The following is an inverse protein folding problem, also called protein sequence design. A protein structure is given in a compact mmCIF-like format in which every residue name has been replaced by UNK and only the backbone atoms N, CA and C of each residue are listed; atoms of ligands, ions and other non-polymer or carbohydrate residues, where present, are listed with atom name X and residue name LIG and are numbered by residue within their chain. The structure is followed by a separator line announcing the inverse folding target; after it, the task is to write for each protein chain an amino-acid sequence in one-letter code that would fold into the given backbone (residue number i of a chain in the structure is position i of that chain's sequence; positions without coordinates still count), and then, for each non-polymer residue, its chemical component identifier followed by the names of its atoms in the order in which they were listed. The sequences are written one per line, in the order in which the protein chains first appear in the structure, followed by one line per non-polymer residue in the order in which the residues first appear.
data_IF_453037737868
#
_entry.id   IF_453037737868
#
_cell.length_a   1.000
_cell.length_b   1.000
_cell.length_c   1.000
_cell.angle_alpha   90.00
_cell.angle_beta   90.00
_cell.angle_gamma   90.00
#
_symmetry.space_group_name_H-M   'P 1'
#
loop_
_entity.id
_entity.type
_entity.pdbx_description
1 polymer ?
#
# COMPACT_ATOMS: atom_id res chain seq x y z
N UNK A 1 2.26 -20.27 8.83
CA UNK A 1 1.78 -21.09 9.23
C UNK A 1 0.45 -20.74 8.84
N UNK A 2 -0.68 -21.05 7.70
CA UNK A 2 -2.31 -20.88 7.87
C UNK A 2 -3.10 -21.96 8.67
N UNK A 3 -3.43 -20.85 9.36
CA UNK A 3 -4.44 -21.88 9.97
C UNK A 3 -5.29 -23.23 9.48
N UNK A 4 -5.69 -24.13 10.34
CA UNK A 4 -6.23 -25.05 9.53
C UNK A 4 -7.61 -24.76 9.59
N UNK A 5 -8.96 -25.54 8.76
CA UNK A 5 -9.66 -25.04 8.40
C UNK A 5 -10.84 -24.88 9.78
N UNK A 6 -10.48 -26.07 10.73
CA UNK A 6 -10.74 -26.04 11.96
C UNK A 6 -10.83 -24.73 12.87
N UNK A 7 -9.73 -24.00 12.81
CA UNK A 7 -9.60 -22.86 13.47
C UNK A 7 -10.41 -21.92 13.09
N UNK A 8 -10.22 -21.74 11.86
CA UNK A 8 -11.21 -20.45 11.31
C UNK A 8 -12.52 -20.56 11.78
N UNK A 9 -13.16 -21.86 11.92
CA UNK A 9 -14.43 -22.00 11.82
C UNK A 9 -14.91 -21.92 13.56
N UNK A 10 -13.84 -21.75 14.84
CA UNK A 10 -14.34 -21.36 15.60
C UNK A 10 -13.95 -20.26 16.24
N UNK A 11 -13.68 -19.38 15.09
CA UNK A 11 -13.33 -17.62 15.49
C UNK A 11 -14.80 -16.91 14.75
N UNK A 12 -15.81 -18.09 14.15
CA UNK A 12 -16.79 -17.36 13.71
C UNK A 12 -18.29 -17.13 14.46
N UNK A 13 -18.50 -16.20 15.41
CA UNK A 13 -19.63 -16.09 16.19
C UNK A 13 -20.90 -16.03 15.71
N UNK A 14 -20.50 -16.02 14.09
CA UNK A 14 -22.04 -16.31 12.85
C UNK A 14 -21.69 -17.56 12.38
N UNK A 15 -20.92 -18.35 12.46
CA UNK A 15 -20.96 -19.90 11.56
C UNK A 15 -19.97 -19.65 10.83
N UNK A 16 -19.69 -20.43 9.77
CA UNK A 16 -18.98 -20.58 8.88
C UNK A 16 -18.95 -19.80 7.76
N UNK A 17 -17.76 -19.28 7.65
CA UNK A 17 -17.96 -17.68 6.33
C UNK A 17 -18.06 -18.70 5.07
N UNK A 18 -18.87 -17.96 4.32
CA UNK A 18 -19.57 -18.47 3.08
C UNK A 18 -19.04 -17.76 2.11
N UNK A 19 -17.93 -18.80 1.46
CA UNK A 19 -17.55 -18.62 0.35
C UNK A 19 -18.16 -19.14 -1.16
N UNK A 20 -18.51 -18.44 -1.95
CA UNK A 20 -18.94 -19.08 -3.51
C UNK A 20 -17.76 -19.57 -3.92
N UNK A 21 -16.68 -19.47 -3.86
CA UNK A 21 -15.32 -20.11 -4.65
C UNK A 21 -15.15 -21.49 -3.87
N UNK A 22 -15.27 -22.41 -5.08
CA UNK A 22 -14.38 -23.98 -4.69
C UNK A 22 -13.29 -24.08 -4.78
N UNK A 23 -12.41 -24.79 -3.38
CA UNK A 23 -11.22 -24.64 -3.32
C UNK A 23 -10.40 -23.97 -2.66
N UNK A 24 -8.88 -23.38 -3.54
CA UNK A 24 -7.69 -22.57 -2.97
C UNK A 24 -7.75 -21.99 -3.94
N UNK A 25 -7.92 -20.00 -3.86
CA UNK A 25 -8.56 -19.37 -4.30
C UNK A 25 -7.05 -19.01 -5.39
N UNK A 26 -5.92 -19.48 -4.70
CA UNK A 26 -4.45 -18.98 -5.42
C UNK A 26 -4.10 -20.57 -4.93
N UNK A 27 -3.57 -20.79 -6.56
CA UNK A 27 -2.12 -22.03 -6.65
C UNK A 27 -1.12 -21.79 -5.16
N UNK A 28 -0.98 -22.97 -5.10
CA UNK A 28 0.61 -23.03 -4.16
C UNK A 28 1.75 -21.96 -4.32
N UNK A 29 2.05 -22.04 -5.74
CA UNK A 29 2.74 -21.37 -5.99
C UNK A 29 2.30 -19.66 -6.30
N UNK A 30 1.73 -19.55 -6.75
CA UNK A 30 1.02 -17.99 -6.45
C UNK A 30 0.79 -17.18 -4.86
N UNK A 31 0.27 -18.26 -4.23
CA UNK A 31 0.51 -18.36 -2.58
C UNK A 31 2.03 -17.78 -2.11
N UNK A 32 2.45 -18.77 -2.34
CA UNK A 32 4.51 -18.32 -2.00
C UNK A 32 4.68 -17.21 -2.90
N UNK A 33 4.34 -16.62 -3.73
CA UNK A 33 4.91 -15.38 -4.48
C UNK A 33 4.45 -14.46 -3.83
N UNK A 34 2.79 -14.73 -3.64
CA UNK A 34 2.08 -13.25 -2.71
C UNK A 34 2.89 -12.92 -1.53
N UNK A 35 3.03 -13.88 -0.90
CA UNK A 35 3.81 -14.30 0.42
C UNK A 35 4.88 -13.49 0.75
N UNK A 36 5.72 -14.02 -0.34
CA UNK A 36 7.20 -13.18 -0.81
C UNK A 36 7.31 -12.01 -0.76
N UNK A 37 6.62 -11.11 -1.42
CA UNK A 37 6.30 -9.77 -1.93
C UNK A 37 5.78 -8.97 -0.51
N UNK A 38 4.95 -9.57 -0.50
CA UNK A 38 4.11 -8.78 1.00
C UNK A 38 5.16 -8.74 2.24
N UNK A 39 6.18 -10.17 2.77
CA UNK A 39 6.66 -9.96 3.90
C UNK A 39 8.21 -9.10 2.97
N UNK A 40 8.27 -8.89 2.14
CA UNK A 40 9.59 -8.01 1.18
C UNK A 40 9.41 -6.84 1.71
N UNK A 41 7.48 -6.11 1.03
CA UNK A 41 7.05 -5.07 1.42
C UNK A 41 7.09 -4.44 2.93
N UNK A 42 6.48 -5.37 3.67
CA UNK A 42 6.81 -5.31 5.12
C UNK A 42 8.36 -4.89 5.85
N UNK A 43 9.52 -5.44 5.12
CA UNK A 43 11.00 -5.69 5.39
C UNK A 43 11.34 -3.94 5.14
N UNK A 44 10.54 -3.98 3.94
CA UNK A 44 10.84 -2.32 3.07
C UNK A 44 10.44 -1.42 4.12
N UNK A 45 9.22 -1.49 5.05
CA UNK A 45 8.77 -0.84 5.36
C UNK A 45 9.16 -0.44 6.81
N UNK A 46 9.53 -1.24 7.28
CA UNK A 46 10.81 -1.10 8.91
C UNK A 46 11.94 -0.66 8.47
N UNK A 47 12.13 -0.97 7.12
CA UNK A 47 13.67 -0.75 6.97
C UNK A 47 13.67 1.24 6.79
N UNK A 48 12.65 1.75 6.27
CA UNK A 48 12.09 2.76 5.82
C UNK A 48 12.27 3.64 7.36
N UNK A 49 11.30 3.44 7.69
CA UNK A 49 11.04 3.61 9.52
C UNK A 49 12.05 3.84 10.05
N UNK A 50 13.05 2.86 10.70
CA UNK A 50 14.00 2.27 11.44
C UNK A 50 15.16 2.84 11.06
N UNK A 51 15.68 2.25 10.13
CA UNK A 51 17.27 2.09 9.53
C UNK A 51 18.34 2.98 9.13
N UNK A 52 19.02 3.21 9.50
CA UNK A 52 19.84 4.32 8.91
C UNK A 52 20.77 3.79 7.61
N UNK A 53 21.59 2.91 8.60
CA UNK A 53 22.74 1.67 7.96
C UNK A 53 22.16 0.70 7.98
N UNK A 54 23.56 -0.37 7.61
CA UNK A 54 22.77 -1.70 7.37
C UNK A 54 21.66 -2.20 6.87
N UNK A 55 20.94 -2.19 5.57
CA UNK A 55 19.96 -2.02 5.30
C UNK A 55 19.71 -3.55 5.28
N UNK A 56 20.18 -4.55 4.80
CA UNK A 56 20.33 -5.75 4.86
C UNK A 56 20.89 -6.69 5.77
N UNK A 57 20.70 -6.69 6.96
CA UNK A 57 21.28 -6.78 8.30
C UNK A 57 22.67 -7.74 8.09
N UNK A 58 23.71 -7.23 7.66
CA UNK A 58 24.76 -7.97 6.72
C UNK A 58 25.72 -8.30 8.32
N UNK A 59 25.66 -8.06 9.25
CA UNK A 59 25.70 -7.56 10.54
C UNK A 59 24.69 -7.35 11.41
N UNK A 60 25.30 -7.52 13.30
CA UNK A 60 24.05 -7.86 14.12
C UNK A 60 24.08 -6.22 14.24
N UNK A 61 22.35 -6.28 14.81
CA UNK A 61 21.67 -4.42 14.70
C UNK A 61 22.23 -4.02 16.04
N UNK A 62 23.17 -2.99 15.90
CA UNK A 62 23.24 -2.17 16.61
C UNK A 62 23.01 -0.72 16.93
N UNK A 63 22.80 0.53 17.80
CA UNK A 63 21.99 1.57 17.91
C UNK A 63 22.51 2.34 16.69
N UNK A 64 23.60 2.62 16.81
CA UNK A 64 24.03 3.39 15.33
C UNK A 64 23.38 3.13 13.82
N UNK A 65 22.87 1.90 13.50
CA UNK A 65 21.66 1.81 12.49
C UNK A 65 20.69 2.15 12.34
N UNK A 66 20.41 2.83 13.78
CA UNK A 66 18.91 2.89 13.71
C UNK A 66 19.02 4.57 13.49
N UNK A 67 18.02 4.75 13.15
CA UNK A 67 17.61 6.58 13.08
C UNK A 67 17.44 6.83 14.09
N UNK A 68 18.13 8.15 15.12
CA UNK A 68 18.34 9.14 15.96
C UNK A 68 16.72 9.64 15.96
N UNK A 69 15.80 10.16 14.56
CA UNK A 69 14.37 10.21 14.83
C UNK A 69 13.53 8.68 14.06
N UNK A 70 12.53 8.40 14.95
CA UNK A 70 11.75 7.34 14.73
C UNK A 70 10.48 8.17 13.71
N UNK A 71 10.18 8.53 12.20
CA UNK A 71 9.07 8.59 11.95
C UNK A 71 8.75 7.78 10.90
N UNK A 72 7.28 7.37 11.17
CA UNK A 72 6.47 6.34 9.90
C UNK A 72 5.56 6.15 11.10
N UNK A 73 4.48 5.07 10.42
CA UNK A 73 3.33 4.42 11.08
C UNK A 73 3.47 3.17 10.75
N UNK A 74 4.06 1.96 11.49
CA UNK A 74 4.17 0.98 11.20
C UNK A 74 2.72 0.10 11.20
N UNK A 75 1.93 0.58 11.94
CA UNK A 75 0.39 0.03 12.22
C UNK A 75 0.02 -0.06 11.40
N UNK A 76 -0.15 0.92 10.20
CA UNK A 76 -1.11 1.03 9.02
C UNK A 76 -0.47 0.67 7.61
N UNK A 77 0.55 0.25 7.93
CA UNK A 77 1.81 0.06 6.87
C UNK A 77 1.20 -1.70 6.11
N UNK A 78 1.23 -2.04 7.12
CA UNK A 78 1.51 -3.68 6.59
C UNK A 78 -0.04 -4.42 5.73
N UNK A 79 -1.02 -3.53 6.25
CA UNK A 79 -2.82 -3.37 5.84
C UNK A 79 -2.42 -2.55 4.30
N UNK A 80 -1.92 -1.44 4.25
CA UNK A 80 -1.61 -0.83 2.84
C UNK A 80 -1.12 -2.19 2.01
N UNK A 81 0.15 -2.56 2.41
CA UNK A 81 1.27 -3.22 1.63
C UNK A 81 0.16 -4.56 1.23
N UNK A 82 -0.65 -5.00 1.97
CA UNK A 82 -1.65 -6.15 1.66
C UNK A 82 -2.77 -6.00 0.79
N UNK A 83 -3.34 -4.93 1.06
CA UNK A 83 -4.25 -4.44 0.00
C UNK A 83 -3.18 -4.17 -1.60
N UNK A 84 -2.62 -3.73 -1.06
CA UNK A 84 -1.77 -3.39 -2.91
C UNK A 84 -1.14 -4.47 -2.91
N UNK A 85 -0.54 -5.29 -2.43
CA UNK A 85 0.15 -6.80 -2.99
C UNK A 85 -1.04 -7.40 -3.78
N UNK A 86 -2.85 -7.61 -3.62
CA UNK A 86 -3.31 -8.11 -3.76
C UNK A 86 -4.35 -7.67 -4.91
N UNK A 87 -4.14 -6.11 -4.97
CA UNK A 87 -4.81 -5.81 -5.72
C UNK A 87 -3.36 -5.79 -7.76
N UNK A 88 -2.05 -5.48 -7.13
CA UNK A 88 -1.14 -5.91 -8.14
C UNK A 88 -1.41 -7.00 -8.85
N UNK A 89 -1.81 -8.31 -7.79
CA UNK A 89 -1.68 -9.55 -8.29
C UNK A 89 -3.33 -9.71 -9.64
N UNK A 90 -4.40 -8.76 -9.13
CA UNK A 90 -5.52 -9.04 -9.89
C UNK A 90 -4.90 -7.92 -11.47
N UNK A 91 -4.08 -6.42 -11.15
CA UNK A 91 -4.07 -5.89 -12.19
C UNK A 91 -3.11 -7.13 -13.51
N UNK A 92 -2.47 -7.40 -12.79
CA UNK A 92 -1.19 -8.46 -13.71
C UNK A 92 -1.77 -9.65 -14.16
N UNK A 93 -3.01 -9.84 -13.35
CA UNK A 93 -3.95 -11.09 -14.06
C UNK A 93 -4.79 -11.05 -15.02
N UNK A 94 -5.61 -9.42 -15.29
CA UNK A 94 -6.49 -9.29 -15.97
C UNK A 94 -6.48 -7.75 -16.39
N UNK A 95 -4.88 -7.20 -16.68
CA UNK A 95 -4.47 -6.49 -17.41
C UNK A 95 -5.23 -5.15 -17.17
N UNK A 96 -5.41 -4.73 -16.22
CA UNK A 96 -6.62 -3.99 -15.76
C UNK A 96 -5.53 -2.13 -15.37
N UNK A 97 -6.08 -1.52 -15.94
CA UNK A 97 -5.45 -0.16 -15.42
C UNK A 97 -6.49 0.46 -13.92
N UNK A 98 -5.24 0.28 -13.48
CA UNK A 98 -6.01 0.83 -12.05
C UNK A 98 -4.94 1.67 -11.34
N UNK A 99 -5.62 2.31 -10.65
CA UNK A 99 -4.85 3.66 -9.58
C UNK A 99 -5.49 3.07 -7.86
N UNK A 100 -4.13 3.05 -7.20
CA UNK A 100 -4.32 3.31 -5.78
C UNK A 100 -4.31 4.35 -4.87
N UNK A 101 -4.92 4.13 -4.13
CA UNK A 101 -5.06 5.24 -3.44
C UNK A 101 -5.15 5.48 -2.01
N UNK A 102 -4.00 5.70 -1.34
CA UNK A 102 -3.72 5.54 0.33
C UNK A 102 -4.49 6.67 1.45
N UNK A 103 -5.82 6.64 1.86
CA UNK A 103 -6.48 7.65 2.72
C UNK A 103 -5.35 8.14 3.70
N UNK A 104 -5.35 6.71 5.15
CA UNK A 104 -4.48 6.92 5.69
C UNK A 104 -3.02 6.80 5.23
N UNK A 105 -2.43 8.13 4.90
CA UNK A 105 -1.03 9.10 4.01
C UNK A 105 -0.40 8.27 5.23
N UNK A 106 -0.33 8.39 6.46
CA UNK A 106 0.80 7.79 6.84
C UNK A 106 1.17 6.76 7.52
N UNK A 107 0.59 5.71 6.65
CA UNK A 107 0.90 4.28 6.41
C UNK A 107 2.18 4.50 5.22
N UNK A 108 2.59 5.39 4.15
CA UNK A 108 3.60 5.34 3.34
C UNK A 108 4.00 4.52 3.49
N UNK A 109 5.38 4.44 4.18
CA UNK A 109 6.07 3.37 4.43
C UNK A 109 5.38 1.70 3.02
N UNK A 110 4.33 1.44 3.71
CA UNK A 110 3.21 0.50 3.32
C UNK A 110 2.83 0.47 1.70
N UNK A 111 3.03 1.97 1.12
CA UNK A 111 3.03 1.88 0.12
C UNK A 111 4.39 2.21 -1.21
N UNK A 112 5.23 3.17 -0.35
CA UNK A 112 6.73 3.44 -1.04
C UNK A 112 7.11 2.13 -1.11
N UNK A 113 7.06 0.81 -0.31
CA UNK A 113 7.60 -0.42 -0.44
C UNK A 113 7.01 -1.16 -1.47
N UNK A 114 6.15 -1.52 -1.76
CA UNK A 114 5.53 -1.90 -3.06
C UNK A 114 6.07 -1.20 -4.22
N UNK A 115 6.16 -0.15 -4.46
CA UNK A 115 6.80 0.92 -5.58
C UNK A 115 8.07 0.97 -5.92
N UNK A 116 8.69 0.58 -4.73
CA UNK A 116 9.85 0.12 -4.98
C UNK A 116 10.44 -1.22 -5.33
N UNK A 117 9.87 -2.14 -5.09
CA UNK A 117 9.63 -3.42 -4.90
C UNK A 117 9.58 -3.52 -6.40
N UNK A 118 9.02 -3.27 -7.25
CA UNK A 118 8.31 -3.41 -8.83
C UNK A 118 9.04 -2.64 -9.48
N UNK A 119 10.24 -1.51 -8.90
CA UNK A 119 11.21 -0.69 -9.80
C UNK A 119 10.54 0.71 -10.31
N UNK A 120 9.49 0.91 -9.89
CA UNK A 120 8.83 2.13 -10.64
C UNK A 120 9.30 3.67 -9.60
N UNK A 121 9.52 3.43 -8.36
CA UNK A 121 10.54 3.90 -7.45
C UNK A 121 11.87 4.71 -8.27
N UNK A 122 12.40 3.65 -8.25
CA UNK A 122 13.80 3.92 -9.30
C UNK A 122 14.01 4.39 -10.94
N UNK A 123 12.84 4.01 -11.42
CA UNK A 123 12.69 4.92 -12.90
C UNK A 123 12.40 6.68 -12.46
N UNK A 124 11.66 7.39 -11.55
CA UNK A 124 11.71 9.00 -11.33
C UNK A 124 12.93 8.73 -10.37
N UNK A 125 13.63 8.27 -9.57
CA UNK A 125 15.21 8.50 -8.54
C UNK A 125 15.51 7.40 -8.87
N UNK A 126 16.72 7.90 -9.91
CA UNK A 126 17.50 6.31 -10.29
C UNK A 126 18.54 6.46 -9.66
N UNK A 127 18.63 7.38 -8.48
CA UNK A 127 20.16 6.76 -7.17
C UNK A 127 19.57 5.71 -6.53
N UNK A 128 17.75 5.95 -6.11
CA UNK A 128 17.33 5.08 -5.48
C UNK A 128 17.52 3.36 -6.36
N UNK A 129 18.46 2.98 -6.30
CA UNK A 129 18.68 1.53 -7.23
C UNK A 129 18.29 -0.04 -6.77
N UNK A 130 17.95 -0.77 -7.18
CA UNK A 130 17.56 -2.17 -6.58
C UNK A 130 18.27 -2.80 -5.78
N UNK A 131 19.68 -2.55 -6.03
CA UNK A 131 20.99 -3.01 -4.69
C UNK A 131 21.35 -2.42 -3.83
N UNK A 132 21.71 -2.77 -2.55
CA UNK A 132 22.35 -2.46 -1.43
C UNK A 132 22.91 -0.63 -1.21
N UNK A 133 22.83 -0.46 -1.89
CA UNK A 133 23.16 1.08 -1.92
C UNK A 133 22.12 1.92 -2.32
N UNK A 134 21.73 1.69 -3.18
CA UNK A 134 20.30 2.30 -3.41
C UNK A 134 19.11 1.87 -2.72
N UNK A 135 19.17 0.71 -1.93
CA UNK A 135 18.18 0.29 -0.92
C UNK A 135 18.53 1.21 0.83
N UNK A 136 20.06 1.46 0.48
CA UNK A 136 20.10 2.03 1.56
C UNK A 136 20.06 3.91 1.78
N UNK A 137 20.19 4.07 0.79
CA UNK A 137 19.34 5.58 0.21
C UNK A 137 17.98 5.50 0.07
N UNK A 138 17.33 4.87 -0.08
CA UNK A 138 15.64 4.58 -0.19
C UNK A 138 15.50 4.18 1.41
N UNK A 139 16.24 3.74 2.04
CA UNK A 139 15.36 3.69 3.61
C UNK A 139 15.75 4.94 4.75
N UNK A 140 17.47 5.54 3.71
CA UNK A 140 17.72 6.61 4.50
C UNK A 140 17.01 8.40 4.58
N UNK A 141 16.48 8.37 3.28
CA UNK A 141 15.92 9.47 2.72
C UNK A 141 14.63 9.31 3.55
N UNK A 142 13.39 8.85 3.65
CA UNK A 142 12.26 8.36 4.25
C UNK A 142 12.33 9.19 5.40
N UNK A 143 11.16 9.93 5.52
CA UNK A 143 11.41 11.08 7.07
C UNK A 143 12.57 12.18 7.22
N UNK A 144 13.56 12.26 6.37
CA UNK A 144 14.66 12.66 6.66
C UNK A 144 15.22 14.28 5.61
N UNK A 145 15.86 14.96 6.41
CA UNK A 145 15.84 16.17 5.63
C UNK A 145 16.38 16.24 4.01
N UNK A 146 15.70 16.63 3.25
CA UNK A 146 15.99 16.71 2.19
C UNK A 146 15.85 15.03 1.26
N UNK A 147 15.14 14.37 2.15
CA UNK A 147 15.01 13.51 1.39
C UNK A 147 12.60 13.73 1.51
N UNK A 148 12.07 12.21 1.16
CA UNK A 148 10.82 11.99 0.96
C UNK A 148 9.63 12.16 2.51
N UNK A 149 8.82 13.24 2.48
CA UNK A 149 8.23 12.93 4.38
C UNK A 149 7.52 11.55 4.21
N UNK A 150 7.10 11.58 5.78
CA UNK A 150 6.60 10.77 6.54
C UNK A 150 5.19 10.38 5.96
N UNK A 151 4.54 10.88 5.06
CA UNK A 151 3.36 10.40 4.66
C UNK A 151 2.85 10.19 2.55
N UNK A 152 2.18 9.62 2.45
CA UNK A 152 2.16 9.43 0.96
C UNK A 152 1.53 11.49 -0.02
N UNK A 153 2.58 11.11 -0.53
CA UNK A 153 2.64 12.45 -1.14
C UNK A 153 2.40 12.65 -2.51
N UNK A 154 2.66 13.69 -3.61
CA UNK A 154 2.86 13.86 -5.05
C UNK A 154 4.10 12.74 -5.53
N UNK A 155 5.31 12.95 -4.74
CA UNK A 155 6.53 12.25 -4.93
C UNK A 155 6.73 11.40 -4.77
N UNK A 156 5.51 10.59 -4.13
CA UNK A 156 5.58 9.24 -4.64
C UNK A 156 5.53 9.09 -5.71
N UNK A 157 5.75 7.86 -6.61
CA UNK A 157 5.33 7.92 -7.54
C UNK A 157 4.19 6.89 -8.16
N UNK A 158 3.22 7.71 -9.22
CA UNK A 158 2.25 6.83 -8.96
C UNK A 158 1.05 7.89 -9.01
N UNK A 159 1.72 8.58 -7.61
CA UNK A 159 0.74 8.84 -6.36
C UNK A 159 -0.25 10.22 -6.92
N UNK A 160 -1.44 10.67 -7.02
CA UNK A 160 -2.19 11.14 -7.41
C UNK A 160 -2.60 12.37 -6.12
N UNK A 161 -2.86 11.69 -4.66
CA UNK A 161 -3.17 11.81 -3.69
C UNK A 161 -2.46 12.45 -2.49
N UNK A 162 -2.52 13.62 -1.73
CA UNK A 162 -1.56 13.82 -1.01
C UNK A 162 -2.71 13.04 0.51
N UNK A 163 -2.35 12.14 1.67
CA UNK A 163 -2.64 11.47 2.37
C UNK A 163 -2.48 11.58 4.07
N UNK A 164 -1.83 13.43 4.00
CA UNK A 164 -1.72 14.18 5.01
C UNK A 164 -3.18 14.72 5.61
N UNK A 165 -3.95 15.23 4.77
CA UNK A 165 -5.18 15.47 4.94
C UNK A 165 -6.61 14.54 5.27
N UNK A 166 -7.09 14.12 6.09
CA UNK A 166 -7.84 13.31 6.27
C UNK A 166 -9.00 13.54 5.69
N UNK A 167 -9.87 12.57 4.64
CA UNK A 167 -11.22 12.62 4.52
C UNK A 167 -11.29 12.87 2.70
N UNK A 168 -10.64 12.89 2.11
CA UNK A 168 -10.38 13.70 0.24
C UNK A 168 -10.19 11.88 -0.67
N UNK A 169 -9.88 11.30 0.15
CA UNK A 169 -9.24 10.23 -0.90
C UNK A 169 -10.60 9.79 -2.10
N UNK A 170 -12.34 9.28 -1.25
CA UNK A 170 -12.67 9.31 -2.03
C UNK A 170 -13.46 10.60 -2.85
N UNK A 171 -12.85 11.40 -2.79
CA UNK A 171 -13.43 12.69 -3.59
C UNK A 171 -12.29 12.36 -4.70
N UNK A 172 -10.88 12.62 -4.35
CA UNK A 172 -9.97 12.33 -5.38
C UNK A 172 -10.27 11.09 -6.19
N UNK A 173 -10.63 10.03 -5.55
CA UNK A 173 -11.16 8.76 -6.45
C UNK A 173 -11.91 8.86 -7.92
N UNK A 174 -12.97 9.64 -7.42
CA UNK A 174 -13.97 9.75 -8.20
C UNK A 174 -13.65 10.98 -9.02
N UNK A 175 -12.59 11.84 -8.82
CA UNK A 175 -12.46 12.92 -9.67
C UNK A 175 -11.88 12.11 -10.72
N UNK A 176 -10.58 11.20 -10.42
CA UNK A 176 -9.59 10.26 -10.83
C UNK A 176 -10.45 9.04 -12.49
N UNK A 177 -11.89 8.81 -11.95
CA UNK A 177 -12.35 7.92 -12.45
C UNK A 177 -13.17 8.96 -13.61
N UNK A 178 -13.52 10.37 -13.39
CA UNK A 178 -14.70 10.96 -14.53
C UNK A 178 -13.79 10.81 -15.75
N UNK A 179 -14.72 10.78 -16.89
CA UNK A 179 -13.97 10.62 -18.16
C UNK A 179 -13.19 9.29 -18.35
N UNK A 180 -13.13 8.51 -17.74
CA UNK A 180 -12.01 7.45 -17.81
C UNK A 180 -12.80 5.82 -17.67
N UNK A 181 -13.11 5.41 -18.98
CA UNK A 181 -14.43 4.25 -18.37
C UNK A 181 -13.42 2.98 -18.62
N UNK A 182 -12.25 2.89 -18.32
CA UNK A 182 -11.73 1.66 -18.28
C UNK A 182 -10.56 1.28 -17.04
N UNK A 183 -10.87 2.65 -16.60
CA UNK A 183 -10.17 2.57 -15.55
C UNK A 183 -10.78 2.31 -13.96
N UNK A 184 -10.08 1.76 -13.18
CA UNK A 184 -10.29 1.28 -11.47
C UNK A 184 -9.48 2.13 -10.79
N UNK A 185 -10.07 2.88 -9.73
CA UNK A 185 -9.26 3.46 -8.56
C UNK A 185 -10.08 2.67 -7.51
N UNK A 186 -8.93 1.86 -6.56
CA UNK A 186 -9.28 1.38 -5.22
C UNK A 186 -8.64 2.01 -4.38
N UNK A 187 -9.66 2.70 -3.76
CA UNK A 187 -9.07 3.50 -2.39
C UNK A 187 -9.22 2.76 -1.35
N UNK A 188 -8.08 3.21 -0.35
CA UNK A 188 -8.39 2.84 1.03
C UNK A 188 -8.56 3.54 1.77
N UNK A 189 -9.79 3.67 2.70
CA UNK A 189 -10.44 4.70 3.84
C UNK A 189 -9.80 4.35 4.95
N UNK A 190 -9.52 4.97 5.64
CA UNK A 190 -8.70 4.98 7.09
C UNK A 190 -9.89 5.23 8.22
N UNK A 191 -10.06 4.21 9.59
CA UNK A 191 -11.06 4.48 10.20
C UNK A 191 -11.25 6.03 10.70
N UNK A 192 -10.28 6.83 11.01
CA UNK A 192 -10.45 7.88 11.89
C UNK A 192 -10.57 8.99 10.12
N UNK A 193 -10.33 8.62 9.44
CA UNK A 193 -11.12 8.95 7.77
C UNK A 193 -12.52 8.99 7.80
N UNK A 194 -12.61 7.99 7.91
CA UNK A 194 -14.08 7.44 7.72
C UNK A 194 -15.26 8.01 8.84
N UNK A 195 -14.48 9.17 9.59
CA UNK A 195 -15.16 10.12 10.53
C UNK A 195 -15.48 11.31 10.02
N UNK A 196 -14.73 11.79 9.19
CA UNK A 196 -14.23 13.13 8.62
C UNK A 196 -15.53 13.85 7.52
N UNK A 197 -16.15 14.52 7.98
CA UNK A 197 -17.57 15.65 7.36
C UNK A 197 -16.89 15.54 5.84
N UNK A 198 -15.86 15.83 5.36
CA UNK A 198 -15.47 15.09 3.75
C UNK A 198 -15.91 14.48 3.16
N UNK A 199 -15.73 12.68 3.94
CA UNK A 199 -15.83 11.72 3.60
C UNK A 199 -16.94 11.29 3.74
N UNK A 200 -17.74 11.44 4.63
CA UNK A 200 -19.42 10.97 4.86
C UNK A 200 -20.21 11.56 3.89
N UNK A 201 -19.32 12.74 3.26
CA UNK A 201 -20.29 13.47 1.55
C UNK A 201 -19.70 13.09 0.96
N UNK A 202 -18.70 12.37 0.35
CA UNK A 202 -17.71 11.84 -0.32
C UNK A 202 -18.99 10.92 -0.91
N UNK A 203 -19.20 9.86 0.17
CA UNK A 203 -20.40 9.06 -0.37
C UNK A 203 -21.10 8.92 -1.23
N UNK A 204 -21.63 10.05 -1.68
CA UNK A 204 -22.85 10.36 -2.82
C UNK A 204 -21.86 10.50 -3.91
N UNK A 205 -20.42 10.80 -4.07
CA UNK A 205 -20.31 11.17 -5.27
C UNK A 205 -20.29 9.74 -6.47
N UNK A 206 -20.75 8.83 -5.63
CA UNK A 206 -21.02 7.72 -6.48
C UNK A 206 -22.06 7.52 -7.65
N UNK A 207 -23.08 8.50 -7.09
CA UNK A 207 -24.33 8.94 -8.20
C UNK A 207 -23.95 9.25 -9.17
N UNK A 208 -22.92 10.17 -9.02
CA UNK A 208 -22.19 10.96 -10.15
C UNK A 208 -21.80 10.22 -11.43
N UNK A 209 -21.27 9.03 -10.82
CA UNK A 209 -20.47 8.06 -11.51
C UNK A 209 -21.36 7.35 -13.06
N UNK A 210 -20.95 7.67 -14.05
CA UNK A 210 -21.57 6.88 -15.67
C UNK A 210 -21.22 5.39 -15.75
N UNK A 211 -21.85 4.68 -15.73
CA UNK A 211 -20.55 3.01 -15.97
C UNK A 211 -20.59 3.02 -17.68
N UNK A 212 -21.05 4.26 -17.91
CA UNK A 212 -20.49 4.19 -19.54
C UNK A 212 -19.53 4.76 -20.10
N UNK A 213 -19.32 6.11 -19.39
CA UNK A 213 -18.44 7.31 -19.90
C UNK A 213 -17.86 7.35 -18.16
N UNK A 214 -17.54 6.97 -17.03
CA UNK A 214 -17.01 6.94 -16.03
C UNK A 214 -16.20 5.81 -16.00
N UNK A 215 -14.60 5.49 -14.84
CA UNK A 215 -14.10 4.53 -14.38
C UNK A 215 -14.94 3.98 -13.43
N UNK A 216 -14.50 3.24 -12.94
CA UNK A 216 -15.04 2.55 -11.66
C UNK A 216 -14.31 2.99 -9.61
N UNK A 217 -14.99 3.61 -8.96
CA UNK A 217 -14.36 3.94 -7.69
C UNK A 217 -14.91 2.52 -6.50
#
# INVERSE_FOLDING_TARGET
MIPSRSAVDKLSSFGAARSTIQGAPLSEEEARKTQAFFRACNYLALGMIYLQENPLLREPLKPEHIKNRLLGHWGASPALSFVYTHLNRIIRKHDLDMIFMAGPGHGAPGVLGPVYLEGSYSEIYPDKTTDEEGLHRFFKQFSFPGGIGSHCTPETPGSIHEGGELGYVLSHACGAAFDNPDLIVAAVVGDGEAETGPLATSWHLNKFLNPIRDGAV
#
